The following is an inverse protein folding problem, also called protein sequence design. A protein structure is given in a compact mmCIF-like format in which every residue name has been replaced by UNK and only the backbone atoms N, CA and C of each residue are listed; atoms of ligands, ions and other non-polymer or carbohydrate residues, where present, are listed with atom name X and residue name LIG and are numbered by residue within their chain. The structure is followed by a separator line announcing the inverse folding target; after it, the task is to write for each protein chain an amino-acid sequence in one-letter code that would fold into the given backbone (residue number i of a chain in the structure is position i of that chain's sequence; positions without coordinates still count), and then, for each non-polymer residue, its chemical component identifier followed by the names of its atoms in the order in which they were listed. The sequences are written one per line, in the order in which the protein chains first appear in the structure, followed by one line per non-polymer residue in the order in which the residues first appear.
data_IF_965531401473
#
_entry.id   IF_965531401473
#
_cell.length_a   1.000
_cell.length_b   1.000
_cell.length_c   1.000
_cell.angle_alpha   90.00
_cell.angle_beta   90.00
_cell.angle_gamma   90.00
#
_symmetry.space_group_name_H-M   'P 1'
#
loop_
_entity.id
_entity.type
_entity.pdbx_description
1 polymer ?
#
# COMPACT_ATOMS: atom_id res chain seq x y z
N UNK A 1 0.86 15.91 29.66
CA UNK A 1 1.74 15.97 28.44
C UNK A 1 0.84 15.72 26.84
N UNK A 2 1.14 16.61 25.87
CA UNK A 2 0.70 16.65 24.83
C UNK A 2 1.66 16.27 24.08
N UNK A 3 1.31 15.33 22.83
CA UNK A 3 2.35 14.99 21.77
C UNK A 3 1.24 13.99 21.08
N UNK A 4 2.54 13.15 19.42
CA UNK A 4 1.78 12.87 18.76
C UNK A 4 2.94 12.10 18.10
N UNK A 5 2.72 11.08 17.29
CA UNK A 5 3.41 10.21 16.55
C UNK A 5 3.25 10.41 15.00
N UNK A 6 4.16 10.29 14.10
CA UNK A 6 4.18 9.94 12.73
C UNK A 6 4.38 8.77 12.53
N UNK A 7 3.76 8.48 11.76
CA UNK A 7 3.89 6.83 10.73
C UNK A 7 4.41 7.35 8.93
N UNK A 8 5.63 7.16 8.94
CA UNK A 8 6.19 6.53 7.73
C UNK A 8 6.49 6.09 6.77
N UNK A 9 5.21 5.56 5.96
CA UNK A 9 5.25 4.47 5.27
C UNK A 9 6.14 3.80 4.32
N UNK A 10 6.97 3.21 4.31
CA UNK A 10 7.49 2.61 3.46
C UNK A 10 6.87 1.67 2.20
N UNK A 11 6.16 1.04 2.75
CA UNK A 11 4.82 0.10 1.54
C UNK A 11 3.33 0.79 1.91
N UNK A 12 2.67 0.79 0.84
CA UNK A 12 1.53 0.97 0.61
C UNK A 12 0.01 0.20 0.02
N UNK A 13 -0.84 -0.51 0.81
CA UNK A 13 -1.63 -1.56 -0.13
C UNK A 13 -2.99 -1.37 -0.37
N UNK A 14 -3.40 -1.01 -1.37
CA UNK A 14 -4.39 -0.77 -1.63
C UNK A 14 -5.75 -2.25 -2.23
N UNK A 15 -6.70 -2.19 -1.28
CA UNK A 15 -7.25 -3.46 -1.32
C UNK A 15 -8.53 -3.03 -2.38
N UNK A 16 -9.02 -3.43 -3.09
CA UNK A 16 -10.21 -3.21 -3.96
C UNK A 16 -11.15 -4.33 -4.07
N UNK A 17 -12.47 -4.79 -3.75
CA UNK A 17 -13.21 -5.87 -4.09
C UNK A 17 -13.42 -5.95 -5.80
N UNK A 18 -13.87 -7.41 -6.14
CA UNK A 18 -13.91 -7.54 -7.55
C UNK A 18 -14.83 -8.94 -7.31
N UNK A 19 -15.68 -9.38 -8.81
CA UNK A 19 -15.91 -10.76 -8.70
C UNK A 19 -15.50 -11.49 -8.70
N UNK A 20 -16.16 -12.61 -8.37
CA UNK A 20 -15.48 -14.31 -8.35
C UNK A 20 -14.22 -14.17 -7.44
N UNK A 21 -14.05 -13.56 -6.23
CA UNK A 21 -12.90 -13.02 -5.49
C UNK A 21 -11.67 -12.30 -6.24
N UNK A 22 -11.93 -12.15 -6.81
CA UNK A 22 -10.12 -11.65 -7.97
C UNK A 22 -10.25 -10.59 -7.52
N UNK A 23 -9.48 -9.99 -5.97
CA UNK A 23 -9.32 -8.79 -5.94
C UNK A 23 -8.37 -8.00 -5.96
N UNK A 24 -8.78 -6.59 -6.72
CA UNK A 24 -7.46 -6.71 -6.88
C UNK A 24 -6.49 -6.00 -5.70
N UNK A 25 -5.31 -5.72 -6.04
CA UNK A 25 -4.21 -5.78 -4.52
C UNK A 25 -3.34 -4.87 -5.56
N UNK A 26 -3.45 -3.77 -5.33
CA UNK A 26 -1.95 -2.40 -5.77
C UNK A 26 -1.40 -2.21 -4.91
N UNK A 27 0.09 -2.11 -5.23
CA UNK A 27 0.93 -2.50 -4.02
C UNK A 27 1.96 -0.95 -4.28
N UNK A 28 1.73 0.22 -3.17
CA UNK A 28 3.25 0.95 -3.94
C UNK A 28 4.41 0.61 -2.45
N UNK A 29 5.78 0.71 -2.94
CA UNK A 29 7.26 0.69 -2.31
C UNK A 29 7.80 1.66 -2.39
N UNK A 30 8.41 2.10 -1.29
CA UNK A 30 9.25 3.11 -1.14
C UNK A 30 10.69 2.59 -1.39
N UNK A 31 11.33 3.18 -2.18
CA UNK A 31 12.75 2.68 -2.72
C UNK A 31 13.24 4.19 -2.68
N UNK A 32 14.82 4.17 -2.44
CA UNK A 32 15.60 5.43 -2.51
C UNK A 32 14.54 6.28 -3.32
N UNK A 33 13.71 6.86 -2.23
CA UNK A 33 12.99 8.31 -2.00
C UNK A 33 11.76 8.33 -3.15
N UNK A 34 11.87 7.27 -4.11
CA UNK A 34 10.97 7.27 -5.20
C UNK A 34 10.34 5.86 -4.50
N UNK A 35 8.38 5.89 -5.44
CA UNK A 35 7.78 4.94 -5.51
C UNK A 35 7.92 4.20 -6.42
N UNK A 36 7.49 2.74 -6.04
CA UNK A 36 7.23 1.98 -7.19
C UNK A 36 5.96 1.76 -6.99
N UNK A 37 5.13 0.99 -7.71
CA UNK A 37 4.07 0.62 -8.03
C UNK A 37 4.06 -0.97 -8.75
N UNK A 38 3.25 -1.84 -8.35
CA UNK A 38 2.57 -2.80 -8.95
C UNK A 38 1.34 -3.72 -8.64
N UNK A 39 1.34 -5.21 -8.91
CA UNK A 39 0.08 -5.71 -8.65
C UNK A 39 0.33 -6.39 -8.05
N UNK A 40 -0.56 -7.08 -6.69
CA UNK A 40 -0.26 -8.37 -6.18
C UNK A 40 -1.58 -9.40 -7.00
N UNK A 41 -1.30 -11.03 -6.78
CA UNK A 41 -2.07 -11.51 -7.06
C UNK A 41 -3.05 -11.77 -5.84
N UNK A 42 -4.23 -12.16 -5.86
CA UNK A 42 -5.57 -11.90 -5.51
C UNK A 42 -5.56 -12.99 -3.93
#
# INVERSE_FOLDING_TARGET
HWGGYRVTPTRIEFWQDRAHRLHERRLFTRQDGNWNEGLLFP
#
